data_IF_401715180884
#
_entry.id   IF_401715180884
#
_cell.length_a   1.000
_cell.length_b   1.000
_cell.length_c   1.000
_cell.angle_alpha   90.00
_cell.angle_beta   90.00
_cell.angle_gamma   90.00
#
_symmetry.space_group_name_H-M   'P 1'
#
loop_
_entity.id
_entity.type
_entity.pdbx_description
1 polymer ?
#
# COMPACT_ATOMS: atom_id res chain seq x y z
N UNK A 1 1.02 -12.28 -13.30
CA UNK A 1 2.16 -11.54 -14.07
C UNK A 1 3.18 -10.77 -13.05
N UNK A 2 4.78 -11.32 -12.60
CA UNK A 2 4.79 -10.58 -11.81
C UNK A 2 5.49 -9.28 -11.74
N UNK A 3 5.21 -8.56 -10.56
CA UNK A 3 5.75 -6.72 -10.29
C UNK A 3 7.27 -6.65 -10.89
N UNK A 4 7.33 -5.54 -11.57
CA UNK A 4 8.80 -5.44 -11.76
C UNK A 4 9.46 -4.22 -10.64
N UNK A 5 9.50 -5.16 -9.31
CA UNK A 5 9.86 -4.80 -7.68
C UNK A 5 10.94 -3.42 -7.88
N UNK A 6 12.17 -3.65 -8.75
CA UNK A 6 13.09 -3.20 -8.81
C UNK A 6 13.07 -1.51 -9.43
N UNK A 7 11.81 -1.25 -10.31
CA UNK A 7 10.84 -0.61 -10.98
C UNK A 7 10.31 0.41 -9.82
N UNK A 8 9.09 -0.49 -9.40
CA UNK A 8 8.82 0.02 -8.05
C UNK A 8 9.02 0.49 -6.96
N UNK A 9 10.45 0.22 -6.50
CA UNK A 9 11.12 0.95 -5.47
C UNK A 9 11.46 2.53 -5.50
N UNK A 10 11.47 2.46 -6.83
CA UNK A 10 11.41 4.59 -7.36
C UNK A 10 10.57 4.87 -6.79
N UNK A 11 8.96 4.66 -6.32
CA UNK A 11 7.66 4.80 -6.14
C UNK A 11 7.36 4.69 -4.95
N UNK A 12 7.33 3.41 -4.79
CA UNK A 12 7.35 2.96 -3.50
C UNK A 12 8.86 2.78 -2.11
N UNK A 13 8.81 3.78 -1.58
CA UNK A 13 9.89 3.46 -0.22
C UNK A 13 9.86 2.41 0.41
N UNK A 14 11.44 2.53 0.87
CA UNK A 14 11.71 0.56 1.46
C UNK A 14 10.70 1.22 3.39
N UNK A 15 10.59 2.47 3.81
CA UNK A 15 9.97 3.02 4.58
C UNK A 15 8.84 4.08 4.47
N UNK A 16 8.19 3.83 5.15
CA UNK A 16 6.78 4.99 5.36
C UNK A 16 6.76 5.38 6.41
N UNK A 17 6.37 6.81 6.96
CA UNK A 17 6.54 7.12 8.02
C UNK A 17 4.50 7.63 7.83
N UNK A 18 3.98 7.68 9.33
CA UNK A 18 2.97 7.56 9.59
C UNK A 18 2.34 9.01 10.19
N UNK A 19 3.35 8.84 11.50
CA UNK A 19 3.40 10.21 12.02
C UNK A 19 4.46 10.18 12.62
N UNK A 20 4.73 11.29 13.22
CA UNK A 20 5.99 11.28 13.79
C UNK A 20 6.23 10.57 15.20
N UNK A 21 7.93 10.03 14.50
CA UNK A 21 8.64 8.62 15.53
C UNK A 21 8.10 7.07 14.83
N UNK A 22 6.99 7.51 14.07
CA UNK A 22 5.99 6.11 13.60
C UNK A 22 6.71 5.67 12.32
N UNK A 23 7.14 4.39 11.80
CA UNK A 23 7.17 4.47 10.58
C UNK A 23 7.25 2.90 10.55
N UNK A 24 6.68 2.28 9.22
CA UNK A 24 6.81 1.00 8.70
C UNK A 24 7.80 0.64 7.98
N UNK A 25 8.51 -0.20 7.79
CA UNK A 25 9.21 -1.23 7.32
C UNK A 25 8.61 -1.56 6.16
N UNK A 26 8.88 -1.55 4.58
CA UNK A 26 8.10 -1.83 3.24
C UNK A 26 9.04 -3.08 3.03
N UNK A 27 8.04 -4.04 3.01
CA UNK A 27 9.33 -5.54 2.80
C UNK A 27 8.14 -6.38 0.97
N UNK A 28 9.12 -6.75 0.66
CA UNK A 28 8.79 -7.24 -0.55
C UNK A 28 8.69 -8.75 -0.54
N UNK A 29 7.83 -9.71 -1.01
CA UNK A 29 8.38 -11.53 -0.59
C UNK A 29 7.25 -11.88 -1.98
N UNK A 30 7.50 -12.96 -2.44
CA UNK A 30 7.03 -13.87 -3.41
C UNK A 30 6.40 -15.14 -3.01
N UNK A 31 6.36 -15.04 -1.57
CA UNK A 31 5.41 -15.87 -0.84
C UNK A 31 3.85 -15.25 -0.83
N UNK A 32 3.16 -16.19 -0.81
CA UNK A 32 1.39 -15.91 -0.53
C UNK A 32 0.76 -15.74 0.88
N UNK A 33 0.38 -15.37 1.98
CA UNK A 33 -0.43 -15.36 2.74
C UNK A 33 -2.24 -15.38 2.27
N UNK A 34 -2.84 -16.20 3.08
CA UNK A 34 -4.44 -16.73 3.40
C UNK A 34 -5.07 -15.76 4.61
N UNK A 35 -6.03 -15.05 4.20
CA UNK A 35 -7.15 -14.34 5.17
C UNK A 35 -7.38 -15.68 5.70
N UNK A 36 -7.06 -15.88 7.26
CA UNK A 36 -7.91 -16.45 8.01
C UNK A 36 -9.27 -17.08 8.47
N UNK A 37 -10.08 -15.73 8.31
CA UNK A 37 -11.53 -15.42 7.94
C UNK A 37 -12.14 -16.52 6.47
N UNK A 38 -11.50 -15.90 5.46
CA UNK A 38 -12.00 -15.92 4.36
C UNK A 38 -11.09 -17.25 3.34
N UNK A 39 -10.05 -17.56 4.09
CA UNK A 39 -9.43 -18.53 3.01
C UNK A 39 -8.64 -17.71 1.59
N UNK A 40 -8.86 -16.47 1.81
CA UNK A 40 -8.26 -15.97 0.08
C UNK A 40 -7.25 -15.39 -0.16
N UNK A 41 -6.33 -15.67 -0.77
CA UNK A 41 -5.08 -15.10 -1.02
C UNK A 41 -5.29 -13.49 -1.01
N UNK A 42 -3.98 -13.34 -0.25
CA UNK A 42 -3.51 -11.43 0.25
C UNK A 42 -2.88 -11.25 -0.42
N UNK A 43 -2.79 -9.99 -1.10
CA UNK A 43 -1.70 -9.37 -1.83
C UNK A 43 -0.34 -8.55 -1.45
N UNK A 44 -1.09 -8.09 -0.16
CA UNK A 44 -0.26 -7.19 0.28
C UNK A 44 -1.12 -7.43 2.31
N UNK A 45 -0.16 -7.09 3.63
CA UNK A 45 -0.56 -7.30 4.87
C UNK A 45 0.41 -6.06 5.76
N UNK A 46 -0.37 -5.84 7.04
CA UNK A 46 -0.07 -4.47 7.37
C UNK A 46 -0.02 -5.43 8.82
N UNK A 47 1.59 -5.32 9.26
CA UNK A 47 1.25 -5.49 10.94
C UNK A 47 2.13 -4.58 11.63
N UNK A 48 1.92 -4.92 13.03
CA UNK A 48 2.23 -4.09 14.20
C UNK A 48 2.67 -4.86 14.75
N UNK A 49 3.87 -4.31 15.59
CA UNK A 49 4.83 -4.89 16.45
C UNK A 49 5.63 -6.08 15.81
N UNK A 50 6.55 -5.78 14.90
CA UNK A 50 7.11 -4.89 14.59
C UNK A 50 6.33 -4.56 13.59
N UNK A 51 6.19 -3.29 13.56
CA UNK A 51 5.50 -2.20 11.93
C UNK A 51 5.85 -2.29 10.40
N UNK A 52 4.86 -3.48 10.12
CA UNK A 52 5.82 -4.01 8.92
C UNK A 52 4.32 -3.77 7.92
N UNK A 53 4.92 -3.34 6.28
CA UNK A 53 3.82 -3.92 5.24
C UNK A 53 4.76 -4.35 4.39
N UNK A 54 3.86 -5.47 4.37
CA UNK A 54 4.31 -6.53 2.93
C UNK A 54 3.93 -6.87 1.88
N UNK A 55 4.51 -6.55 0.63
CA UNK A 55 3.84 -6.47 -0.52
C UNK A 55 3.89 -7.78 -1.97
N UNK A 56 3.20 -8.39 -2.11
CA UNK A 56 3.80 -9.54 -2.79
C UNK A 56 3.97 -9.34 -4.82
N UNK A 57 4.96 -9.95 -5.04
CA UNK A 57 5.43 -9.50 -6.59
C UNK A 57 5.15 -10.12 -7.01
N UNK A 58 3.48 -11.08 -7.07
CA UNK A 58 3.09 -12.21 -7.73
C UNK A 58 1.49 -11.08 -8.36
N UNK A 59 2.10 -9.71 -8.54
CA UNK A 59 0.80 -9.52 -9.21
C UNK A 59 1.64 -8.43 -10.18
N UNK A 60 0.51 -7.87 -11.29
CA UNK A 60 0.69 -6.55 -11.87
C UNK A 60 1.43 -5.07 -11.23
N UNK A 61 2.30 -4.54 -11.52
CA UNK A 61 2.69 -3.07 -11.06
C UNK A 61 1.14 -1.94 -11.00
N UNK A 62 0.55 -2.07 -11.61
CA UNK A 62 -0.88 -1.12 -11.23
C UNK A 62 -1.10 -2.01 -9.70
N UNK A 63 -1.30 -3.27 -9.71
CA UNK A 63 -2.19 -4.21 -9.07
C UNK A 63 -1.29 -3.66 -7.35
N UNK A 64 0.00 -4.36 -7.64
CA UNK A 64 1.15 -3.32 -6.44
C UNK A 64 0.81 -2.08 -6.15
N UNK A 65 0.37 -1.08 -6.80
CA UNK A 65 0.27 0.37 -6.40
C UNK A 65 -0.47 0.25 -5.51
N UNK A 66 -1.66 -0.06 -5.93
CA UNK A 66 -3.20 -0.18 -5.18
C UNK A 66 -3.12 -1.24 -3.87
N UNK A 67 -2.34 -2.04 -4.06
CA UNK A 67 -2.20 -2.77 -2.66
C UNK A 67 -1.54 -1.91 -1.49
N UNK A 68 0.21 -1.22 -2.14
CA UNK A 68 0.81 -0.40 -1.42
C UNK A 68 -0.24 0.61 -0.53
N UNK A 69 -1.06 1.25 -1.28
CA UNK A 69 -2.00 1.97 -0.77
C UNK A 69 -3.03 1.55 -0.21
N UNK A 70 -3.62 1.00 -0.36
CA UNK A 70 -4.64 -0.03 0.40
C UNK A 70 -4.04 -0.17 2.29
N UNK A 71 -2.96 -0.73 2.06
CA UNK A 71 -2.04 -1.28 2.86
C UNK A 71 -1.46 -0.47 3.94
N UNK A 72 -0.90 0.74 3.36
CA UNK A 72 -0.83 2.15 4.20
C UNK A 72 -1.36 2.98 4.64
N UNK A 73 -3.22 3.02 4.47
CA UNK A 73 -4.52 3.24 4.64
C UNK A 73 -4.42 2.48 5.96
N UNK A 74 -4.16 1.02 6.40
CA UNK A 74 -4.46 0.25 7.05
C UNK A 74 -3.61 1.39 8.31
N UNK A 75 -2.32 1.30 7.65
CA UNK A 75 -1.52 1.76 8.93
C UNK A 75 -2.12 3.14 9.23
N UNK A 76 -2.28 3.99 8.92
CA UNK A 76 -2.54 5.56 8.97
C UNK A 76 -4.01 5.02 10.25
N UNK A 77 -4.81 3.85 9.72
CA UNK A 77 -6.00 3.82 10.47
C UNK A 77 -5.85 3.81 12.09
N UNK A 78 -5.02 2.66 12.36
CA UNK A 78 -4.56 2.29 13.32
C UNK A 78 -3.88 3.20 13.68
N UNK A 79 -2.79 4.05 13.50
CA UNK A 79 -2.09 5.30 14.03
C UNK A 79 -3.06 6.14 14.79
N UNK A 80 -3.99 6.44 14.08
CA UNK A 80 -4.73 7.88 14.31
C UNK A 80 -5.59 6.95 14.80
N UNK A 81 -5.93 5.63 15.07
CA UNK A 81 -7.03 4.80 16.08
C UNK A 81 -8.72 6.21 14.54
N UNK A 82 -8.38 5.76 13.44
CA UNK A 82 -9.89 6.08 12.45
C UNK A 82 -10.98 4.99 12.41
N UNK A 83 -10.51 3.72 13.05
CA UNK A 83 -11.39 2.52 12.85
C UNK A 83 -12.26 2.61 11.55
N UNK A 84 -11.55 2.26 10.21
CA UNK A 84 -11.94 2.63 8.74
C UNK A 84 -12.28 1.16 8.77
N UNK A 85 -13.24 0.68 8.13
CA UNK A 85 -14.03 -0.14 7.58
C UNK A 85 -12.96 -0.68 6.15
N UNK A 86 -13.30 -1.79 5.91
CA UNK A 86 -12.48 -2.32 4.79
C UNK A 86 -13.25 -1.41 3.23
N UNK A 87 -14.31 -0.82 3.26
CA UNK A 87 -15.20 -0.69 2.46
C UNK A 87 -14.23 1.24 2.30
N UNK A 88 -14.12 1.65 3.58
CA UNK A 88 -13.59 2.84 3.65
C UNK A 88 -12.37 2.64 3.00
N UNK A 89 -11.71 2.12 3.48
CA UNK A 89 -10.17 1.89 3.30
C UNK A 89 -9.89 1.78 1.43
N UNK A 90 -10.84 0.70 1.18
CA UNK A 90 -10.79 1.25 -0.38
C UNK A 90 -11.45 2.17 -1.23
N UNK A 91 -12.09 3.31 -0.85
CA UNK A 91 -12.47 4.17 -1.28
C UNK A 91 -11.80 5.19 -1.09
N UNK A 92 -10.75 5.25 0.44
CA UNK A 92 -10.26 6.41 0.23
C UNK A 92 -8.52 5.77 -0.42
N UNK A 93 -7.84 4.67 -0.79
CA UNK A 93 -7.63 4.41 -1.72
C UNK A 93 -7.31 4.48 -3.29
N UNK A 94 -8.88 4.01 -3.58
CA UNK A 94 -9.25 4.76 -5.22
C UNK A 94 -8.97 6.34 -4.78
N UNK A 95 -9.57 7.08 -3.98
CA UNK A 95 -9.34 8.59 -4.41
C UNK A 95 -8.00 9.28 -4.33
N UNK A 96 -6.50 8.41 -3.50
CA UNK A 96 -5.78 8.83 -3.01
C UNK A 96 -4.97 8.47 -4.46
N UNK A 97 -5.31 7.38 -5.51
CA UNK A 97 -4.74 7.29 -6.46
C UNK A 97 -5.35 8.14 -7.72
N UNK A 98 -6.32 8.55 -7.65
CA UNK A 98 -7.04 9.81 -8.41
C UNK A 98 -6.54 10.62 -8.49
N UNK A 99 -6.36 11.69 -7.15
CA UNK A 99 -5.71 12.39 -6.83
C UNK A 99 -3.99 12.58 -7.14
N UNK A 100 -3.70 11.89 -7.17
CA UNK A 100 -1.79 11.69 -7.87
C UNK A 100 -2.19 11.67 -9.07
N UNK A 101 -2.69 11.32 -9.98
CA UNK A 101 -2.76 11.03 -11.25
C UNK A 101 -3.35 12.68 -11.91
N UNK A 102 -3.96 13.09 -11.23
CA UNK A 102 -4.37 14.74 -11.54
C UNK A 102 -2.97 15.53 -10.67
N UNK A 103 -2.39 15.20 -10.36
CA UNK A 103 -1.58 15.84 -9.83
C UNK A 103 -0.25 15.87 -10.61
N UNK A 104 -0.34 14.63 -11.37
CA UNK A 104 1.03 14.38 -12.21
C UNK A 104 0.49 14.94 -13.49
N UNK A 105 -0.62 15.10 -14.26
CA UNK A 105 -1.24 15.72 -14.97
C UNK A 105 -1.11 17.41 -15.10
N UNK A 106 -1.56 17.63 -13.74
CA UNK A 106 -1.19 19.30 -13.91
C UNK A 106 0.79 19.42 -13.76
N UNK A 107 1.42 18.74 -12.97
CA UNK A 107 2.41 18.84 -13.53
C UNK A 107 3.27 19.07 -15.06
N UNK A 108 2.76 18.05 -15.94
CA UNK A 108 2.87 17.63 -17.04
C UNK A 108 2.58 18.67 -17.99
N UNK A 109 1.13 19.64 -17.80
CA UNK A 109 0.79 21.04 -18.72
C UNK A 109 1.91 22.02 -18.05
N UNK A 110 2.80 21.44 -17.02
CA UNK A 110 3.29 22.91 -16.30
C UNK A 110 4.64 22.94 -17.24
N UNK A 111 4.93 22.14 -18.04
CA UNK A 111 6.30 22.20 -18.81
C UNK A 111 6.42 22.93 -20.12
#
# INVERSE_FOLDING_TARGET
MKANWKKLRKNIPNRVRTKSRTHYEVLWSDEFHFDEKTGKKTYGTTRFDPNLITLNINQGDKETMHTYWHEFIHALSEDYQLNLTETQVENLELSFLYVREFILTLEGKKK
#
